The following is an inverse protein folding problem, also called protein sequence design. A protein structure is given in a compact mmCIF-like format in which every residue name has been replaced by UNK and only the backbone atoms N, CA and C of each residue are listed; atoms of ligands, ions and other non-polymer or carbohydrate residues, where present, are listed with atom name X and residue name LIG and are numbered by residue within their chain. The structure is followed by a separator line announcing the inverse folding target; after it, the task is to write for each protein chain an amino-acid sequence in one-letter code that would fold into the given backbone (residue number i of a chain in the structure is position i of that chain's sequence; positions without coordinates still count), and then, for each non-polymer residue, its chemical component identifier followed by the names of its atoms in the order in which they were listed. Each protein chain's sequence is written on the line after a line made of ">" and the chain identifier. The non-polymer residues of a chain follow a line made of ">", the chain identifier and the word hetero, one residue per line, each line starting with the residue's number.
data_IF_000238070487
#
_entry.id   IF_000238070487
#
_cell.length_a   1.000
_cell.length_b   1.000
_cell.length_c   1.000
_cell.angle_alpha   90.00
_cell.angle_beta   90.00
_cell.angle_gamma   90.00
#
_symmetry.space_group_name_H-M   'P 1'
#
loop_
_entity.id
_entity.type
_entity.pdbx_description
1 polymer ?
#
# COMPACT_ATOMS: atom_id res chain seq x y z
N UNK A 1 8.88 17.39 28.93
CA UNK A 1 8.40 16.80 27.33
C UNK A 1 9.50 17.39 26.67
N UNK A 2 10.35 17.10 25.80
CA UNK A 2 11.20 17.71 25.22
C UNK A 2 10.78 17.78 23.99
N UNK A 3 10.84 19.53 23.25
CA UNK A 3 9.98 19.39 22.05
C UNK A 3 11.52 19.75 21.00
N UNK A 4 11.17 19.30 19.78
CA UNK A 4 12.03 18.95 18.97
C UNK A 4 11.54 20.51 17.84
N UNK A 5 12.56 21.37 17.16
CA UNK A 5 11.84 22.24 15.99
C UNK A 5 12.37 21.06 14.89
N UNK A 6 10.83 20.70 13.64
CA UNK A 6 11.87 20.32 12.92
C UNK A 6 10.77 20.40 11.21
N UNK A 7 11.41 20.73 9.85
CA UNK A 7 11.07 21.43 8.89
C UNK A 7 10.40 19.90 7.60
N UNK A 8 9.69 20.53 7.56
CA UNK A 8 8.59 19.35 6.28
C UNK A 8 8.56 20.24 5.21
N UNK A 9 9.22 19.46 4.30
CA UNK A 9 9.08 20.05 2.47
C UNK A 9 7.85 19.07 1.94
N UNK A 10 7.18 20.05 1.92
CA UNK A 10 5.41 19.37 0.85
C UNK A 10 5.45 19.32 0.11
N UNK A 11 5.42 18.60 -0.71
CA UNK A 11 4.83 18.73 -2.00
C UNK A 11 3.23 19.92 -2.23
N UNK A 12 3.06 20.07 -3.23
CA UNK A 12 1.63 21.41 -2.78
C UNK A 12 1.48 21.40 -3.97
N UNK A 13 -0.25 20.99 -4.35
CA UNK A 13 -0.28 21.46 -6.03
C UNK A 13 -0.61 20.09 -7.06
N UNK A 14 -0.65 20.12 -7.85
CA UNK A 14 -0.89 19.11 -8.95
C UNK A 14 -2.49 18.66 -8.77
N UNK A 15 -2.87 17.24 -9.29
CA UNK A 15 -4.12 16.97 -9.14
C UNK A 15 -4.89 17.62 -10.65
N UNK A 16 -6.51 17.16 -11.12
CA UNK A 16 -7.01 17.20 -11.79
C UNK A 16 -7.25 18.51 -12.14
N UNK A 17 -7.09 19.65 -11.34
CA UNK A 17 -7.22 21.06 -11.40
C UNK A 17 -5.78 21.34 -12.35
N UNK A 18 -4.78 21.02 -12.61
CA UNK A 18 -3.85 21.32 -13.00
C UNK A 18 -2.90 22.39 -11.75
N UNK A 19 -3.44 22.42 -10.92
CA UNK A 19 -2.43 23.26 -10.18
C UNK A 19 -0.92 23.00 -10.43
N UNK A 20 -0.07 24.15 -10.19
CA UNK A 20 1.20 23.87 -11.15
C UNK A 20 1.76 23.32 -9.12
N UNK A 21 2.64 22.67 -9.19
CA UNK A 21 3.40 21.29 -8.40
C UNK A 21 4.86 22.43 -7.88
N UNK A 22 4.83 22.48 -6.50
CA UNK A 22 6.06 23.08 -6.48
C UNK A 22 6.06 22.65 -4.39
N UNK A 23 7.28 22.58 -4.27
CA UNK A 23 7.77 22.17 -2.72
C UNK A 23 7.20 23.77 -1.95
N UNK A 24 6.18 23.33 -0.63
CA UNK A 24 6.72 24.05 0.27
C UNK A 24 7.20 23.88 1.72
N UNK A 25 7.96 25.07 2.20
CA UNK A 25 8.40 24.29 3.88
C UNK A 25 7.74 24.82 4.64
N UNK A 26 7.50 23.93 5.36
CA UNK A 26 7.07 24.21 7.12
C UNK A 26 7.27 23.90 8.20
N UNK A 27 7.62 24.51 9.58
CA UNK A 27 8.42 24.32 10.19
C UNK A 27 7.37 24.32 11.71
N UNK A 28 7.52 23.29 12.47
CA UNK A 28 7.21 22.99 13.47
C UNK A 28 7.65 22.73 14.75
N UNK A 29 7.42 22.84 16.06
CA UNK A 29 7.98 22.41 17.33
C UNK A 29 7.14 21.25 17.74
N UNK A 30 7.89 20.05 17.33
CA UNK A 30 7.22 18.50 17.46
C UNK A 30 7.55 18.06 18.62
N UNK A 31 6.64 17.03 19.79
CA UNK A 31 7.04 16.28 20.74
C UNK A 31 7.48 15.07 20.05
N UNK A 32 8.43 14.34 21.56
CA UNK A 32 9.34 12.82 20.63
C UNK A 32 8.47 11.87 19.94
N UNK A 33 6.84 11.81 20.58
CA UNK A 33 6.03 10.83 19.83
C UNK A 33 5.66 10.94 18.48
N UNK A 34 5.48 12.54 18.32
CA UNK A 34 4.52 12.67 17.20
C UNK A 34 5.02 12.49 15.50
N UNK A 35 3.85 11.76 15.50
CA UNK A 35 4.14 11.09 14.20
C UNK A 35 4.08 12.03 12.80
N UNK A 36 4.11 12.33 11.55
CA UNK A 36 3.87 12.50 10.21
C UNK A 36 2.62 12.97 10.28
N UNK A 37 1.48 12.05 10.60
CA UNK A 37 0.44 12.48 10.36
C UNK A 37 -0.23 13.80 11.58
N UNK A 38 0.57 13.27 12.71
CA UNK A 38 0.43 14.31 13.53
C UNK A 38 0.42 16.21 13.12
N UNK A 39 2.60 15.89 12.46
CA UNK A 39 2.52 16.80 11.97
C UNK A 39 1.63 17.73 10.68
N UNK A 40 1.38 16.82 9.87
CA UNK A 40 0.30 17.14 8.82
C UNK A 40 -0.56 17.78 9.33
N UNK A 41 -1.93 17.38 10.36
CA UNK A 41 -2.49 17.96 11.13
C UNK A 41 -2.34 19.82 12.11
N UNK A 42 -1.01 19.16 12.51
CA UNK A 42 -0.67 21.05 12.84
C UNK A 42 -0.20 21.81 11.55
N UNK A 43 -0.03 21.47 10.75
CA UNK A 43 0.12 22.16 9.61
C UNK A 43 -1.18 22.66 9.04
N UNK A 44 -2.18 21.88 9.10
CA UNK A 44 -3.59 22.15 8.07
C UNK A 44 -4.05 23.01 9.17
N UNK A 45 -4.13 22.69 10.38
CA UNK A 45 -5.13 24.05 11.58
C UNK A 45 -4.21 25.07 11.53
N UNK A 46 -2.53 25.40 11.42
CA UNK A 46 -2.06 26.78 12.00
C UNK A 46 -1.26 27.28 10.77
N UNK A 47 -1.11 26.53 9.59
CA UNK A 47 -0.48 26.92 8.73
C UNK A 47 -0.66 26.99 7.18
N UNK A 48 -1.19 26.48 6.36
CA UNK A 48 -1.69 25.85 5.03
C UNK A 48 -3.29 25.04 5.89
N UNK A 49 -4.64 25.38 5.75
CA UNK A 49 -5.67 25.39 6.00
C UNK A 49 -6.77 24.32 4.63
N UNK A 50 -5.41 24.50 3.99
CA UNK A 50 -6.00 24.36 2.06
C UNK A 50 -5.05 22.72 1.84
N UNK A 51 -4.38 22.38 2.76
CA UNK A 51 -3.55 21.36 2.71
C UNK A 51 -4.22 19.53 2.26
N UNK A 52 -4.28 19.31 1.83
CA UNK A 52 -4.97 17.67 1.32
C UNK A 52 -3.64 16.74 1.19
N UNK A 53 -4.20 16.16 1.84
CA UNK A 53 -3.82 14.70 2.33
C UNK A 53 -5.18 13.51 2.61
N UNK A 54 -4.96 12.75 2.64
CA UNK A 54 -6.01 11.36 3.05
C UNK A 54 -5.41 10.64 4.37
N UNK A 55 -6.62 10.90 5.61
CA UNK A 55 -6.41 10.18 6.79
C UNK A 55 -7.68 9.15 7.19
N UNK A 56 -7.26 8.45 8.12
CA UNK A 56 -8.87 7.99 8.95
C UNK A 56 -8.55 7.85 10.20
N UNK A 57 -8.04 5.89 10.35
CA UNK A 57 -7.95 5.47 11.57
C UNK A 57 -6.53 6.10 12.84
N UNK A 58 -6.09 6.47 12.04
CA UNK A 58 -4.86 7.03 12.82
C UNK A 58 -3.84 5.98 13.45
N UNK A 59 -3.76 4.85 13.05
CA UNK A 59 -3.22 3.65 14.26
C UNK A 59 -2.84 2.10 13.18
N UNK A 60 -3.07 2.60 11.79
CA UNK A 60 -2.32 2.13 10.72
C UNK A 60 -3.12 0.93 9.90
N UNK A 61 -4.76 1.04 10.57
CA UNK A 61 -5.90 0.05 10.20
C UNK A 61 -6.56 0.32 9.32
N UNK A 62 -6.42 1.58 8.48
CA UNK A 62 -7.09 2.04 7.06
C UNK A 62 -6.36 2.00 5.58
N UNK A 63 -4.92 1.67 6.08
CA UNK A 63 -4.23 2.07 4.81
C UNK A 63 -4.10 3.72 4.40
N UNK A 64 -5.65 4.70 4.93
CA UNK A 64 -5.69 5.91 4.19
C UNK A 64 -4.28 6.76 3.83
N UNK A 65 -3.81 6.95 4.76
CA UNK A 65 -2.52 7.64 4.81
C UNK A 65 -1.39 7.72 4.28
N UNK A 66 -1.08 6.32 3.56
CA UNK A 66 0.18 6.20 2.43
C UNK A 66 0.49 7.46 1.97
N UNK A 67 1.78 7.63 1.78
CA UNK A 67 2.58 8.77 1.46
C UNK A 67 4.12 8.17 0.82
N UNK A 68 4.63 9.31 0.56
CA UNK A 68 6.10 9.31 0.56
C UNK A 68 6.75 9.86 1.02
N UNK A 69 7.59 9.31 2.19
CA UNK A 69 7.90 10.32 3.06
C UNK A 69 9.59 10.05 2.99
N UNK A 70 10.85 11.06 2.59
CA UNK A 70 11.61 10.73 2.38
C UNK A 70 12.23 10.19 1.30
N UNK A 71 11.53 9.41 0.08
CA UNK A 71 11.47 8.99 -1.18
C UNK A 71 11.03 7.42 -0.65
N UNK A 72 10.47 6.95 0.41
CA UNK A 72 10.09 5.82 0.77
C UNK A 72 8.75 6.19 1.37
N UNK A 73 7.83 5.13 0.22
CA UNK A 73 6.26 4.47 0.49
C UNK A 73 6.13 4.36 2.05
N UNK A 74 5.43 4.77 2.75
CA UNK A 74 4.72 5.27 3.99
C UNK A 74 3.66 5.20 4.76
N UNK A 75 3.52 4.90 5.81
CA UNK A 75 1.68 4.96 6.37
C UNK A 75 1.97 6.61 7.35
N UNK A 76 1.95 7.50 7.09
CA UNK A 76 1.85 8.53 8.27
C UNK A 76 2.25 8.65 9.65
N UNK A 77 0.38 7.96 9.66
CA UNK A 77 0.00 7.70 11.28
C UNK A 77 1.29 6.35 11.68
N UNK A 78 2.06 5.67 11.14
CA UNK A 78 2.74 4.68 12.09
C UNK A 78 4.20 5.56 11.63
N UNK A 79 4.64 6.87 11.27
CA UNK A 79 5.95 6.70 10.92
C UNK A 79 6.19 7.87 12.08
N UNK A 80 6.59 7.29 13.03
CA UNK A 80 7.66 8.36 14.21
C UNK A 80 8.22 9.61 13.70
N UNK A 81 8.47 11.40 13.35
CA UNK A 81 9.43 11.71 13.00
C UNK A 81 10.46 11.53 13.94
N UNK A 82 10.49 11.34 15.03
CA UNK A 82 12.07 10.88 15.86
C UNK A 82 12.78 9.89 15.19
N UNK A 83 12.16 8.99 14.56
CA UNK A 83 12.53 7.94 13.39
C UNK A 83 13.49 7.83 12.11
N UNK A 84 13.00 9.51 12.03
CA UNK A 84 13.49 10.15 10.83
C UNK A 84 15.13 10.75 11.03
N UNK A 85 15.60 10.36 9.68
CA UNK A 85 16.89 11.04 9.52
C UNK A 85 16.87 12.76 9.98
N UNK A 86 17.73 12.95 10.56
CA UNK A 86 18.13 14.44 10.93
C UNK A 86 18.06 15.84 9.22
N UNK A 87 17.39 16.65 9.72
CA UNK A 87 17.39 17.54 8.27
C UNK A 87 15.39 17.69 8.12
N UNK A 88 15.29 18.05 6.65
CA UNK A 88 14.15 18.02 6.44
C UNK A 88 13.34 17.42 5.93
N UNK A 89 12.21 16.94 6.56
CA UNK A 89 11.10 16.07 6.06
C UNK A 89 10.48 16.14 5.15
N UNK A 90 11.28 15.51 3.59
CA UNK A 90 10.32 15.65 2.71
C UNK A 90 9.09 14.61 2.41
N UNK A 91 7.68 15.10 1.84
CA UNK A 91 6.63 14.87 1.91
C UNK A 91 6.31 14.55 0.18
N UNK A 92 5.59 13.56 -0.01
CA UNK A 92 5.46 13.87 -1.35
C UNK A 92 4.21 12.61 -1.66
N UNK A 93 2.69 12.64 -2.81
CA UNK A 93 1.88 11.67 -2.71
C UNK A 93 2.35 9.93 -2.89
N UNK A 94 1.84 9.33 -3.22
CA UNK A 94 2.32 8.01 -3.01
C UNK A 94 2.36 7.34 -4.51
N UNK A 95 3.61 7.18 -4.85
CA UNK A 95 3.93 6.84 -6.53
C UNK A 95 3.47 6.10 -6.96
N UNK A 96 2.94 6.41 -8.47
CA UNK A 96 2.03 5.18 -9.10
C UNK A 96 0.62 5.35 -9.00
N UNK A 97 0.09 6.22 -7.53
CA UNK A 97 -0.92 6.34 -7.53
C UNK A 97 -1.75 7.88 -8.73
N UNK A 98 -3.13 8.24 -8.84
CA UNK A 98 -3.61 9.39 -9.60
C UNK A 98 -3.74 10.34 -8.49
N UNK A 99 -2.56 11.35 -8.58
CA UNK A 99 -3.08 12.45 -7.92
C UNK A 99 -3.89 13.01 -7.93
N UNK A 100 -4.52 13.46 -6.93
CA UNK A 100 -6.46 13.91 -6.07
C UNK A 100 -5.75 15.85 -5.96
N UNK A 101 -4.88 16.25 -5.66
CA UNK A 101 -3.55 17.00 -5.26
C UNK A 101 -2.85 16.94 -3.95
N UNK A 102 -2.11 17.92 -3.57
CA UNK A 102 -0.78 18.19 -2.81
C UNK A 102 -0.30 16.58 -2.71
N UNK A 103 -0.77 15.71 -1.53
CA UNK A 103 -0.48 14.46 -0.78
C UNK A 103 -1.67 13.59 -1.03
N UNK A 104 -2.76 14.05 -1.35
CA UNK A 104 -3.63 12.94 -1.33
C UNK A 104 -3.59 12.29 -2.77
N UNK A 105 -3.78 11.26 -2.57
CA UNK A 105 -4.28 10.36 -4.10
C UNK A 105 -5.54 9.09 -4.14
N UNK A 106 -6.00 9.40 -5.24
CA UNK A 106 -6.91 8.27 -5.32
C UNK A 106 -6.58 6.56 -5.27
N UNK A 107 -7.49 6.03 -4.92
CA UNK A 107 -7.43 4.84 -4.42
C UNK A 107 -7.92 3.52 -6.01
N UNK A 108 -8.18 4.42 -6.42
CA UNK A 108 -9.49 3.50 -7.73
C UNK A 108 -8.84 3.07 -8.60
N UNK A 109 -7.50 3.29 -9.05
CA UNK A 109 -6.20 2.57 -10.19
C UNK A 109 -6.00 1.33 -8.95
N UNK A 110 -5.52 1.48 -7.76
CA UNK A 110 -5.64 0.13 -6.87
C UNK A 110 -6.87 -0.79 -6.48
N UNK A 111 -7.70 -0.16 -6.83
CA UNK A 111 -8.94 -1.19 -6.31
C UNK A 111 -9.19 -1.63 -7.47
N UNK A 112 -9.67 -1.34 -8.38
CA UNK A 112 -9.87 -1.55 -9.86
C UNK A 112 -8.32 -3.07 -10.76
N UNK A 113 -7.70 -2.75 -10.20
CA UNK A 113 -6.72 -3.71 -10.60
C UNK A 113 -6.63 -5.23 -9.90
N UNK A 114 -7.40 -4.82 -8.74
CA UNK A 114 -7.78 -6.38 -7.96
C UNK A 114 -8.85 -7.36 -8.48
N UNK A 115 -8.56 -8.08 -8.68
CA UNK A 115 -9.69 -9.22 -9.35
C UNK A 115 -11.35 -9.15 -8.48
N UNK A 116 -11.82 -9.11 -9.80
CA UNK A 116 -13.54 -8.59 -9.21
C UNK A 116 -14.24 -9.38 -8.40
N UNK A 117 -13.78 -9.90 -8.16
CA UNK A 117 -14.31 -11.34 -6.54
C UNK A 117 -12.95 -11.46 -5.50
N UNK A 118 -12.56 -10.81 -5.53
CA UNK A 118 -11.18 -10.79 -4.37
C UNK A 118 -11.32 -9.47 -3.50
N UNK A 119 -12.54 -8.90 -3.71
CA UNK A 119 -12.56 -7.56 -2.26
C UNK A 119 -12.95 -8.91 -1.09
N UNK A 120 -12.77 -7.73 0.12
CA UNK A 120 -12.73 -7.92 1.39
C UNK A 120 -14.40 -8.21 1.60
N UNK A 121 -14.84 -7.40 1.13
CA UNK A 121 -16.52 -7.39 1.21
C UNK A 121 -17.07 -7.92 -0.14
N UNK A 122 -17.74 -8.91 0.10
CA UNK A 122 -18.44 -9.81 -0.68
C UNK A 122 -19.15 -10.11 -0.42
N UNK A 123 -20.77 -10.32 -1.01
CA UNK A 123 -21.91 -11.29 -0.54
C UNK A 123 -21.06 -12.78 -0.41
N UNK A 124 -21.66 -12.97 1.03
CA UNK A 124 -21.40 -14.34 1.11
C UNK A 124 -22.37 -14.94 1.79
N UNK A 125 -22.87 -16.75 1.01
CA UNK A 125 -23.35 -17.70 1.24
C UNK A 125 -22.93 -18.12 2.12
N UNK A 126 -21.95 -17.75 2.81
CA UNK A 126 -21.17 -18.81 3.99
C UNK A 126 -22.15 -18.73 5.04
N UNK A 127 -22.82 -19.99 5.38
CA UNK A 127 -23.21 -19.80 6.50
C UNK A 127 -22.54 -19.25 8.28
N UNK A 128 -22.79 -18.69 8.97
CA UNK A 128 -22.00 -18.26 10.37
C UNK A 128 -21.65 -19.44 10.91
N UNK A 129 -22.02 -20.43 10.41
CA UNK A 129 -21.60 -21.84 11.39
C UNK A 129 -20.58 -23.23 10.51
N UNK A 130 -20.49 -22.39 9.41
CA UNK A 130 -19.48 -23.27 8.43
C UNK A 130 -18.20 -23.16 9.25
N UNK A 131 -17.48 -24.43 8.82
CA UNK A 131 -16.13 -24.70 9.26
C UNK A 131 -15.27 -23.62 8.16
N UNK A 132 -14.49 -23.26 9.16
CA UNK A 132 -13.32 -22.42 8.87
C UNK A 132 -12.62 -23.47 7.79
N UNK A 133 -11.97 -22.78 6.82
CA UNK A 133 -10.98 -23.55 5.85
C UNK A 133 -10.03 -23.86 6.34
N UNK A 134 -8.92 -24.81 6.50
CA UNK A 134 -7.50 -24.88 6.64
C UNK A 134 -6.77 -24.03 6.51
N UNK A 135 -6.46 -23.56 5.61
CA UNK A 135 -5.98 -22.59 4.74
C UNK A 135 -6.27 -21.11 6.25
N UNK A 136 -7.19 -20.95 6.74
CA UNK A 136 -7.38 -19.53 7.62
C UNK A 136 -7.20 -20.10 8.91
N UNK A 137 -7.41 -21.05 9.24
CA UNK A 137 -6.37 -21.88 10.71
C UNK A 137 -5.14 -21.08 10.80
N UNK A 138 -4.29 -21.83 9.96
CA UNK A 138 -2.79 -21.36 9.82
C UNK A 138 -2.56 -19.83 9.67
N UNK A 139 -3.21 -18.85 9.68
CA UNK A 139 -3.27 -17.30 9.93
C UNK A 139 -2.85 -17.17 8.75
N UNK A 140 -3.36 -17.21 7.60
CA UNK A 140 -2.51 -16.51 6.31
C UNK A 140 -2.28 -14.91 6.16
N UNK A 141 -1.60 -14.80 5.78
CA UNK A 141 -1.27 -12.96 6.76
C UNK A 141 -2.00 -11.97 6.02
N UNK A 142 -2.00 -12.72 4.49
CA UNK A 142 -2.86 -12.23 3.43
C UNK A 142 -3.87 -11.13 3.83
N UNK A 143 -4.55 -11.93 4.89
CA UNK A 143 -5.75 -11.40 5.51
C UNK A 143 -5.74 -10.23 6.22
N UNK A 144 -4.34 -10.09 6.73
CA UNK A 144 -4.12 -8.47 7.16
C UNK A 144 -4.04 -7.25 6.03
N UNK A 145 -4.00 -7.63 4.99
CA UNK A 145 -3.64 -7.08 3.89
C UNK A 145 -4.89 -5.11 3.71
N UNK A 146 -3.70 -4.11 4.07
CA UNK A 146 -5.17 -2.92 4.11
C UNK A 146 -5.14 -2.48 3.40
N UNK A 147 -4.82 -2.65 2.35
CA UNK A 147 -4.78 -2.11 0.59
C UNK A 147 -4.64 -0.84 0.41
N UNK A 148 -3.64 -0.36 1.53
CA UNK A 148 -2.89 1.01 1.78
C UNK A 148 -1.92 1.18 0.35
N UNK A 149 -1.91 0.34 -0.35
CA UNK A 149 -0.83 0.56 -1.91
C UNK A 149 0.51 0.77 -1.76
N UNK A 150 1.50 0.73 -0.42
CA UNK A 150 2.85 0.93 -0.23
C UNK A 150 3.58 0.09 -1.17
N UNK A 151 3.28 -1.39 -1.15
CA UNK A 151 3.66 -2.35 -2.04
C UNK A 151 4.12 -1.96 -3.72
N UNK A 152 2.88 -1.68 -4.06
CA UNK A 152 2.74 -1.35 -5.38
C UNK A 152 3.78 -0.26 -5.41
N UNK A 153 3.92 1.28 -4.56
CA UNK A 153 4.70 2.24 -5.00
C UNK A 153 5.90 1.86 -4.62
N UNK A 154 6.21 0.87 -3.82
CA UNK A 154 7.64 0.54 -3.60
C UNK A 154 8.22 -0.83 -4.15
N UNK A 155 7.36 -0.98 -5.45
CA UNK A 155 7.99 -2.09 -6.18
C UNK A 155 8.77 -0.83 -7.67
N UNK A 156 9.97 -1.49 -7.96
CA UNK A 156 10.75 -1.15 -9.20
C UNK A 156 10.25 -1.12 -10.43
N UNK A 157 9.64 -2.58 -10.69
CA UNK A 157 8.84 -2.79 -11.81
C UNK A 157 7.84 -1.64 -12.15
N UNK A 158 7.98 -0.99 -13.35
CA UNK A 158 7.30 0.12 -13.48
C UNK A 158 6.09 -0.24 -14.59
N UNK A 159 6.68 -1.00 -15.52
CA UNK A 159 5.77 -0.75 -16.60
C UNK A 159 4.92 -2.48 -16.73
N UNK A 160 3.44 -2.71 -17.33
CA UNK A 160 3.27 -3.76 -17.64
C UNK A 160 3.65 -4.49 -16.35
N UNK A 161 3.21 -4.50 -15.30
CA UNK A 161 3.05 -5.48 -14.35
C UNK A 161 1.99 -5.08 -13.32
N UNK A 162 1.44 -6.62 -12.91
CA UNK A 162 -0.02 -6.20 -12.46
C UNK A 162 0.14 -5.94 -10.94
N UNK A 163 1.44 -5.92 -10.66
CA UNK A 163 2.16 -5.36 -8.95
C UNK A 163 1.99 -6.11 -7.70
N UNK A 164 2.65 -6.22 -6.51
CA UNK A 164 2.38 -7.38 -5.58
C UNK A 164 1.32 -7.98 -5.06
N UNK A 165 0.31 -6.09 -4.84
CA UNK A 165 -0.59 -6.71 -4.11
C UNK A 165 -1.87 -7.74 -5.02
N UNK A 166 -1.75 -7.33 -6.08
CA UNK A 166 -2.73 -8.03 -6.75
C UNK A 166 -2.23 -9.62 -7.32
N UNK A 167 -1.15 -9.48 -7.03
CA UNK A 167 -0.36 -11.02 -7.19
C UNK A 167 -0.32 -11.59 -5.91
N UNK A 168 -0.11 -11.37 -5.13
CA UNK A 168 -0.98 -11.62 -3.54
C UNK A 168 -2.37 -12.13 -3.71
N UNK A 169 -3.55 -11.22 -3.70
CA UNK A 169 -4.68 -11.33 -3.28
C UNK A 169 -5.02 -12.50 -4.38
N UNK A 170 -4.24 -12.79 -5.76
CA UNK A 170 -4.60 -13.89 -6.35
C UNK A 170 -4.51 -15.34 -5.64
N UNK A 171 -2.86 -15.20 -5.12
CA UNK A 171 -2.72 -16.36 -4.36
C UNK A 171 -3.49 -16.69 -3.15
N UNK A 172 -4.13 -15.61 -2.64
CA UNK A 172 -5.31 -15.55 -1.59
C UNK A 172 -6.53 -16.31 -1.85
N UNK A 173 -6.62 -16.08 -3.29
CA UNK A 173 -7.61 -16.37 -4.12
C UNK A 173 -7.72 -18.17 -4.11
N UNK A 174 -6.53 -17.94 -4.64
CA UNK A 174 -6.22 -19.48 -4.81
C UNK A 174 -6.22 -20.45 -3.96
N UNK A 175 -5.34 -20.50 -2.90
CA UNK A 175 -6.00 -21.42 -1.75
C UNK A 175 -7.62 -21.12 -0.96
N UNK A 176 -7.96 -20.36 -1.50
CA UNK A 176 -9.58 -20.24 -0.86
C UNK A 176 -10.94 -20.47 -1.67
N UNK A 177 -10.59 -20.97 -3.23
CA UNK A 177 -11.49 -21.01 -4.35
C UNK A 177 -10.70 -21.93 -5.35
N UNK A 178 -10.70 -22.84 -4.60
CA UNK A 178 -9.78 -24.39 -5.66
C UNK A 178 -10.60 -24.35 -7.22
N UNK A 179 -12.00 -24.65 -6.65
CA UNK A 179 -12.57 -24.46 -7.80
C UNK A 179 -12.08 -23.46 -9.48
N UNK A 180 -11.69 -22.34 -8.90
CA UNK A 180 -11.21 -21.35 -9.82
C UNK A 180 -10.15 -21.80 -10.11
N UNK A 181 -9.14 -22.55 -9.52
CA UNK A 181 -7.63 -22.65 -10.08
C UNK A 181 -6.75 -22.24 -11.09
N UNK A 182 -7.72 -23.17 -12.41
CA UNK A 182 -7.26 -22.57 -13.58
C UNK A 182 -7.27 -20.95 -14.10
N UNK A 183 -8.34 -20.71 -13.69
CA UNK A 183 -8.78 -19.10 -13.79
C UNK A 183 -7.70 -18.15 -13.30
N UNK A 184 -7.26 -18.79 -11.90
CA UNK A 184 -6.65 -17.38 -10.87
C UNK A 184 -5.25 -17.89 -11.86
N UNK A 185 -4.80 -19.35 -11.77
CA UNK A 185 -2.95 -19.53 -12.49
C UNK A 185 -3.16 -18.62 -13.49
N UNK A 186 -3.87 -19.02 -14.25
CA UNK A 186 -3.89 -17.78 -16.05
C UNK A 186 -4.14 -16.52 -15.64
N UNK A 187 -4.85 -16.36 -14.97
CA UNK A 187 -4.50 -14.68 -14.64
C UNK A 187 -2.71 -14.49 -14.15
N UNK A 188 -2.84 -15.32 -13.22
CA UNK A 188 -0.86 -14.75 -12.57
C UNK A 188 0.20 -15.23 -13.51
N UNK A 189 -0.28 -16.00 -14.53
CA UNK A 189 0.56 -16.59 -15.51
C UNK A 189 0.85 -15.38 -16.92
N UNK A 190 0.12 -14.56 -16.85
CA UNK A 190 -0.10 -13.75 -18.27
C UNK A 190 0.81 -12.80 -18.30
N UNK A 191 1.45 -12.06 -19.26
CA UNK A 191 2.66 -11.73 -19.77
C UNK A 191 3.85 -10.20 -18.43
N UNK A 192 2.42 -9.71 -17.94
CA UNK A 192 2.36 -8.59 -17.16
C UNK A 192 2.06 -9.64 -15.36
N UNK A 193 2.02 -10.63 -15.46
CA UNK A 193 2.03 -11.63 -14.38
C UNK A 193 2.91 -11.78 -13.87
N UNK A 194 3.14 -12.84 -12.71
CA UNK A 194 4.64 -13.48 -11.84
C UNK A 194 5.93 -13.39 -12.68
N UNK A 195 5.86 -13.08 -13.91
CA UNK A 195 7.45 -13.48 -14.14
C UNK A 195 7.65 -12.39 -14.38
N UNK A 196 7.49 -11.15 -14.14
CA UNK A 196 7.50 -9.73 -14.42
C UNK A 196 8.33 -9.60 -12.69
N UNK A 197 7.87 -10.03 -12.31
CA UNK A 197 8.86 -9.91 -10.56
C UNK A 197 10.27 -9.97 -10.57
N UNK A 198 10.52 -8.85 -10.32
CA UNK A 198 12.18 -9.28 -10.51
C UNK A 198 13.23 -9.21 -9.50
N UNK A 199 11.87 -9.70 -8.17
CA UNK A 199 12.43 -9.55 -6.45
C UNK A 199 13.35 -9.36 -5.98
N UNK A 200 12.98 -7.88 -6.13
CA UNK A 200 13.50 -7.24 -5.37
C UNK A 200 13.35 -6.94 -3.59
N UNK A 201 12.08 -7.34 -3.15
CA UNK A 201 11.51 -7.85 -2.11
C UNK A 201 11.11 -6.28 -1.70
N UNK A 202 11.44 -5.33 -2.06
CA UNK A 202 11.25 -3.95 -1.44
C UNK A 202 9.24 -3.77 -1.29
N UNK A 203 8.75 -4.84 -2.01
CA UNK A 203 7.21 -4.62 -1.69
C UNK A 203 6.98 -6.05 -0.30
N UNK A 204 7.90 -6.37 -0.08
CA UNK A 204 7.56 -7.18 1.44
C UNK A 204 8.36 -6.25 2.77
N UNK A 205 9.06 -5.29 2.55
CA UNK A 205 9.98 -4.85 3.50
C UNK A 205 8.76 -3.30 3.62
N UNK A 206 8.03 -2.84 2.95
CA UNK A 206 7.02 -1.88 3.25
C UNK A 206 6.05 -2.26 3.71
N UNK A 207 5.86 -3.68 3.66
CA UNK A 207 3.91 -4.12 4.34
C UNK A 207 3.92 -3.63 5.76
N UNK A 208 3.43 -2.90 6.04
CA UNK A 208 3.33 -2.66 7.36
C UNK A 208 2.49 -3.51 8.69
N UNK A 209 1.53 -4.77 8.16
CA UNK A 209 0.50 -5.12 8.19
C UNK A 209 1.50 -6.82 8.21
N UNK A 210 2.97 -6.93 7.45
CA UNK A 210 3.65 -7.82 7.47
C UNK A 210 2.92 -9.28 6.49
N UNK A 211 2.01 -8.66 5.27
CA UNK A 211 1.63 -9.90 4.21
C UNK A 211 2.86 -10.27 3.30
N UNK A 212 4.10 -9.85 3.26
CA UNK A 212 4.84 -10.23 2.54
C UNK A 212 4.85 -10.64 0.87
N UNK A 213 4.34 -9.63 0.17
CA UNK A 213 3.75 -10.15 -0.93
C UNK A 213 4.36 -10.38 -1.80
N UNK A 214 5.88 -10.64 -1.61
CA UNK A 214 7.11 -11.34 -2.72
C UNK A 214 6.98 -12.99 -1.96
N UNK A 215 6.54 -13.19 -0.93
CA UNK A 215 6.65 -14.31 -1.01
C UNK A 215 4.79 -15.47 -1.74
N UNK A 216 3.97 -14.94 -1.95
CA UNK A 216 3.16 -14.89 -2.61
C UNK A 216 3.00 -14.99 -3.91
N UNK A 217 3.69 -13.90 -4.18
CA UNK A 217 4.07 -13.90 -5.65
C UNK A 217 5.18 -15.47 -6.16
N UNK A 218 6.01 -15.81 -5.04
CA UNK A 218 6.85 -16.85 -5.75
C UNK A 218 6.30 -17.92 -5.19
N UNK A 219 4.83 -17.86 -4.27
CA UNK A 219 4.17 -19.40 -4.46
C UNK A 219 3.45 -19.61 -5.70
N UNK A 220 3.25 -18.63 -6.29
CA UNK A 220 1.83 -18.33 -7.49
C UNK A 220 3.05 -19.15 -8.62
N UNK A 221 4.35 -18.68 -8.58
CA UNK A 221 5.22 -18.98 -9.64
C UNK A 221 5.52 -20.39 -9.39
N UNK A 222 6.06 -20.92 -8.30
CA UNK A 222 5.74 -22.20 -8.42
C UNK A 222 4.77 -23.33 -8.58
N UNK A 223 3.34 -22.49 -8.47
CA UNK A 223 1.81 -23.32 -8.79
C UNK A 223 2.21 -23.19 -10.32
N UNK A 224 2.18 -22.03 -10.93
CA UNK A 224 2.86 -22.16 -12.57
C UNK A 224 3.91 -23.40 -12.90
N UNK A 225 4.41 -23.40 -12.02
CA UNK A 225 5.93 -24.16 -12.53
C UNK A 225 5.31 -26.05 -12.66
N UNK A 226 4.71 -26.35 -11.39
CA UNK A 226 4.31 -27.48 -11.31
C UNK A 226 3.02 -27.86 -12.91
N UNK A 227 2.28 -26.94 -12.97
CA UNK A 227 1.59 -27.15 -14.25
C UNK A 227 2.11 -27.18 -15.54
N UNK A 228 3.36 -26.50 -15.87
CA UNK A 228 4.35 -26.55 -16.76
C UNK A 228 4.84 -27.35 -17.25
N UNK A 229 5.46 -28.36 -16.58
CA UNK A 229 6.03 -29.44 -15.79
C UNK A 229 5.81 -30.85 -15.38
N UNK A 230 3.94 -30.80 -15.55
CA UNK A 230 3.33 -32.10 -15.84
C UNK A 230 2.80 -32.33 -16.97
N UNK A 231 2.78 -32.14 -18.20
CA UNK A 231 3.18 -32.21 -19.42
C UNK A 231 4.49 -32.86 -19.67
#
# INVERSE_FOLDING_TARGET
>A
MSTQERNFRILRGGGPSGTPVEFKNYSLELNEHATVLDALEWIRVEQAPDLMYRHSCHHGSCGTCGMTVNGKPKLACLTKVEDLAAGDIKLEPLVGMEPLGDLAVSPVSLMSAYPADSGYIRESEVNKDAARPEAVERFERFENCIECGLCMAACPVEDEFQGPAVLAALNRELAKTPERRAEILHAAGRPDGVYRCERALECSRVCPTAVYPAKHIMELRKELEKESGAE
#
